data_IF_044892906907
#
_entry.id   IF_044892906907
#
_cell.length_a   1.000
_cell.length_b   1.000
_cell.length_c   1.000
_cell.angle_alpha   90.00
_cell.angle_beta   90.00
_cell.angle_gamma   90.00
#
_symmetry.space_group_name_H-M   'P 1'
#
loop_
_entity.id
_entity.type
_entity.pdbx_description
1 polymer ?
#
# COMPACT_ATOMS: atom_id res chain seq x y z
N UNK A 1 -17.21 -40.63 -13.88
CA UNK A 1 -17.37 -39.24 -13.79
C UNK A 1 -15.60 -38.56 -12.96
N UNK A 2 -15.08 -37.79 -14.05
CA UNK A 2 -13.96 -36.84 -13.53
C UNK A 2 -14.18 -36.18 -12.80
N UNK A 3 -13.68 -36.11 -11.28
CA UNK A 3 -13.98 -35.04 -10.20
C UNK A 3 -12.80 -34.29 -10.94
N UNK A 4 -13.40 -32.93 -11.43
CA UNK A 4 -12.64 -31.66 -11.38
C UNK A 4 -12.57 -31.06 -10.18
N UNK A 5 -10.97 -31.08 -9.84
CA UNK A 5 -10.28 -30.71 -9.23
C UNK A 5 -9.65 -29.54 -8.94
N UNK A 6 -11.33 -28.74 -8.10
CA UNK A 6 -10.51 -26.91 -8.11
C UNK A 6 -10.12 -26.96 -6.59
N UNK A 7 -9.09 -25.92 -6.86
CA UNK A 7 -8.13 -25.81 -6.09
C UNK A 7 -8.75 -23.98 -5.79
N UNK A 8 -8.45 -23.72 -4.78
CA UNK A 8 -9.10 -22.14 -3.63
C UNK A 8 -7.79 -21.50 -3.42
N UNK A 9 -7.66 -20.32 -4.56
CA UNK A 9 -6.47 -19.25 -4.34
C UNK A 9 -7.35 -17.98 -4.08
N UNK A 10 -6.07 -17.34 -3.01
CA UNK A 10 -6.56 -16.54 -1.96
C UNK A 10 -5.44 -15.57 -2.71
N UNK A 11 -6.45 -13.90 -3.57
CA UNK A 11 -5.54 -13.09 -3.50
C UNK A 11 -5.50 -11.76 -2.08
N UNK A 12 -4.55 -11.48 -1.30
CA UNK A 12 -4.75 -10.32 -0.31
C UNK A 12 -3.87 -9.11 -0.69
N UNK A 13 -4.11 -8.05 -0.40
CA UNK A 13 -3.27 -6.73 -0.25
C UNK A 13 -4.11 -5.96 0.57
N UNK A 14 -2.99 -5.17 1.35
CA UNK A 14 -3.59 -4.20 2.15
C UNK A 14 -2.85 -2.74 1.65
N UNK A 15 -3.73 -1.77 1.66
CA UNK A 15 -3.56 -0.56 0.46
C UNK A 15 -3.78 0.27 1.87
N UNK A 16 -3.15 1.53 1.79
CA UNK A 16 -3.22 2.63 2.93
C UNK A 16 -4.54 2.89 2.67
N UNK A 17 -5.42 3.88 3.83
CA UNK A 17 -6.45 3.43 4.20
C UNK A 17 -7.26 4.91 4.42
N UNK A 18 -6.77 5.93 4.32
CA UNK A 18 -7.12 7.11 4.87
C UNK A 18 -7.23 7.79 3.63
N UNK A 19 -6.78 7.71 2.76
CA UNK A 19 -7.44 8.88 1.18
C UNK A 19 -7.26 7.62 -0.28
N UNK A 20 -6.77 6.30 0.00
CA UNK A 20 -7.05 6.22 -1.57
C UNK A 20 -7.97 5.94 -1.76
N UNK A 21 -8.27 5.84 -3.19
CA UNK A 21 -9.81 5.71 -3.70
C UNK A 21 -9.06 4.50 -4.27
N UNK A 22 -9.90 3.39 -4.47
CA UNK A 22 -10.14 2.01 -5.30
C UNK A 22 -10.63 2.90 -6.81
N UNK A 23 -9.50 2.55 -8.37
CA UNK A 23 -9.74 2.52 -9.58
C UNK A 23 -11.34 1.92 -9.58
N UNK A 24 -12.32 1.96 -10.39
CA UNK A 24 -13.47 1.13 -11.04
C UNK A 24 -13.05 -0.14 -11.95
N UNK A 25 -11.53 0.07 -12.58
CA UNK A 25 -11.43 -0.84 -12.99
C UNK A 25 -10.00 -1.57 -12.20
N UNK A 26 -10.49 -2.39 -11.39
CA UNK A 26 -9.63 -3.65 -11.32
C UNK A 26 -9.71 -5.38 -11.75
N UNK A 27 -9.46 -5.39 -12.71
CA UNK A 27 -9.68 -6.58 -13.18
C UNK A 27 -9.08 -7.81 -13.19
N UNK A 28 -9.66 -9.04 -13.02
CA UNK A 28 -9.08 -10.32 -12.61
C UNK A 28 -8.82 -10.97 -14.14
N UNK A 29 -7.97 -11.22 -14.41
CA UNK A 29 -7.95 -12.33 -15.93
C UNK A 29 -7.77 -14.03 -15.19
N UNK A 30 -8.60 -14.92 -15.87
CA UNK A 30 -8.36 -16.55 -15.72
C UNK A 30 -7.91 -17.08 -17.03
N UNK A 31 -7.18 -17.82 -17.62
CA UNK A 31 -6.89 -18.63 -18.30
C UNK A 31 -7.26 -17.40 -19.96
N UNK A 32 -6.37 -16.30 -19.96
CA UNK A 32 -6.81 -14.89 -20.97
C UNK A 32 -8.42 -14.24 -20.53
N UNK A 33 -8.96 -14.42 -20.00
CA UNK A 33 -10.73 -14.06 -19.79
C UNK A 33 -10.50 -13.32 -18.71
N UNK A 34 -10.71 -11.98 -18.94
CA UNK A 34 -11.25 -10.66 -17.85
C UNK A 34 -12.13 -10.68 -17.36
N UNK A 35 -12.14 -10.32 -16.36
CA UNK A 35 -13.31 -10.43 -15.07
C UNK A 35 -13.47 -8.60 -14.55
N UNK A 36 -14.34 -7.78 -14.73
CA UNK A 36 -14.35 -6.71 -14.27
C UNK A 36 -14.24 -6.39 -13.23
N UNK A 37 -13.82 -5.86 -11.85
CA UNK A 37 -13.75 -5.52 -10.95
C UNK A 37 -15.47 -3.99 -10.41
N UNK A 38 -16.00 -5.00 -10.18
CA UNK A 38 -17.37 -3.88 -10.02
C UNK A 38 -17.86 -3.89 -8.09
N UNK A 39 -17.62 -2.28 -8.22
CA UNK A 39 -17.84 -1.66 -6.96
C UNK A 39 -19.21 -1.63 -6.67
N UNK A 40 -19.57 -1.91 -5.52
CA UNK A 40 -20.67 -2.22 -4.94
C UNK A 40 -20.49 -1.50 -3.43
N UNK A 41 -21.93 -0.81 -3.24
CA UNK A 41 -22.16 -0.30 -1.36
C UNK A 41 -21.93 -2.18 -0.70
N UNK A 42 -21.36 -1.70 0.70
CA UNK A 42 -20.74 -2.65 1.84
C UNK A 42 -21.20 -3.78 2.08
N UNK A 43 -22.66 -3.73 1.82
CA UNK A 43 -24.00 -4.62 2.45
C UNK A 43 -24.00 -5.52 1.53
N UNK A 44 -24.08 -4.90 0.26
CA UNK A 44 -24.50 -5.63 -0.51
C UNK A 44 -23.33 -6.18 -1.51
N UNK A 45 -22.01 -5.73 -1.56
CA UNK A 45 -20.93 -6.61 -1.87
C UNK A 45 -20.96 -7.71 -0.55
N UNK A 46 -20.88 -7.47 0.61
CA UNK A 46 -20.69 -8.72 1.36
C UNK A 46 -21.57 -9.69 1.42
N UNK A 47 -23.28 -9.77 1.28
CA UNK A 47 -24.03 -11.04 0.80
C UNK A 47 -23.78 -11.00 -0.37
N UNK A 48 -23.52 -10.48 -1.76
CA UNK A 48 -23.31 -11.41 -3.26
C UNK A 48 -21.67 -12.06 -2.71
N UNK A 49 -20.43 -11.91 -1.95
CA UNK A 49 -19.80 -12.33 -1.80
C UNK A 49 -19.80 -13.61 -1.31
N UNK A 50 -20.87 -13.71 -0.12
CA UNK A 50 -20.88 -14.93 0.92
C UNK A 50 -21.74 -15.72 0.17
N UNK A 51 -22.60 -15.47 -0.43
CA UNK A 51 -23.63 -16.24 -1.70
C UNK A 51 -23.01 -16.96 -2.74
N UNK A 52 -21.58 -16.07 -3.03
CA UNK A 52 -20.51 -16.87 -4.36
C UNK A 52 -19.93 -17.41 -3.60
N UNK A 53 -19.12 -17.34 -2.59
CA UNK A 53 -18.29 -18.15 -1.77
C UNK A 53 -19.10 -19.32 -1.55
N UNK A 54 -19.97 -19.61 -1.15
CA UNK A 54 -21.06 -20.55 -0.50
C UNK A 54 -21.86 -21.25 -1.93
N UNK A 55 -21.94 -20.86 -3.28
CA UNK A 55 -22.02 -21.81 -3.97
C UNK A 55 -20.63 -22.09 -4.66
N UNK A 56 -19.51 -22.16 -4.26
CA UNK A 56 -18.55 -22.36 -4.98
C UNK A 56 -17.65 -21.34 -6.06
N UNK A 57 -18.33 -20.21 -6.15
CA UNK A 57 -18.13 -19.33 -7.35
C UNK A 57 -17.00 -18.54 -6.95
N UNK A 58 -16.20 -17.63 -7.99
CA UNK A 58 -14.94 -16.33 -7.61
C UNK A 58 -16.01 -15.64 -6.82
N UNK A 59 -14.91 -15.19 -5.93
CA UNK A 59 -15.74 -13.92 -4.84
C UNK A 59 -14.62 -12.68 -4.90
N UNK A 60 -14.77 -11.45 -4.82
CA UNK A 60 -13.80 -10.70 -4.48
C UNK A 60 -14.44 -9.34 -3.17
N UNK A 61 -13.76 -9.30 -2.03
CA UNK A 61 -14.00 -8.57 -0.89
C UNK A 61 -13.28 -7.57 -0.13
N UNK A 62 -13.30 -6.16 -0.18
CA UNK A 62 -12.66 -5.47 0.50
C UNK A 62 -13.05 -5.09 2.07
N UNK A 63 -12.19 -5.02 3.08
CA UNK A 63 -12.66 -4.58 4.35
C UNK A 63 -11.44 -3.93 4.87
N UNK A 64 -11.94 -3.25 5.58
CA UNK A 64 -11.16 -2.33 6.73
C UNK A 64 -10.22 -3.54 7.71
N UNK A 65 -8.43 -2.78 8.08
CA UNK A 65 -7.65 -3.85 8.22
C UNK A 65 -7.00 -2.85 9.12
N UNK A 66 -7.35 -2.74 10.24
CA UNK A 66 -6.92 -1.57 11.52
C UNK A 66 -6.86 0.04 11.27
N UNK A 67 -5.74 0.52 11.91
CA UNK A 67 -5.96 1.95 11.95
C UNK A 67 -5.36 2.59 10.64
N UNK A 68 -4.36 1.79 9.99
CA UNK A 68 -3.33 2.41 9.03
C UNK A 68 -3.60 1.49 7.95
N UNK A 69 -4.46 0.47 7.32
CA UNK A 69 -4.92 -0.01 6.20
C UNK A 69 -6.23 -0.75 6.11
N UNK A 70 -6.38 -0.69 4.63
CA UNK A 70 -7.63 -1.40 4.22
C UNK A 70 -6.74 -2.78 3.99
N UNK A 71 -7.68 -3.80 3.97
CA UNK A 71 -7.15 -5.38 3.39
C UNK A 71 -8.22 -5.66 1.98
N UNK A 72 -8.03 -5.45 1.39
CA UNK A 72 -8.38 -6.23 -0.11
C UNK A 72 -8.02 -8.08 -0.16
N UNK A 73 -8.99 -8.79 0.25
CA UNK A 73 -9.01 -9.82 0.08
C UNK A 73 -10.09 -10.77 -0.89
N UNK A 74 -9.46 -11.60 -2.08
CA UNK A 74 -10.29 -12.29 -3.25
C UNK A 74 -9.91 -13.58 -3.23
N UNK A 75 -10.77 -14.60 -3.07
CA UNK A 75 -11.16 -15.78 -2.90
C UNK A 75 -11.47 -16.30 -4.02
N UNK A 76 -11.10 -17.20 -5.40
CA UNK A 76 -10.97 -17.22 -6.06
C UNK A 76 -10.93 -18.80 -6.56
N UNK A 77 -11.73 -19.93 -6.88
CA UNK A 77 -12.04 -20.96 -7.28
C UNK A 77 -11.54 -21.20 -8.54
N UNK A 78 -10.57 -22.42 -8.51
CA UNK A 78 -9.54 -22.21 -9.94
C UNK A 78 -9.87 -23.79 -10.48
N UNK A 79 -9.74 -23.72 -12.02
CA UNK A 79 -9.10 -25.46 -12.36
C UNK A 79 -8.09 -26.03 -11.85
N UNK A 80 -7.43 -27.18 -12.00
CA UNK A 80 -6.57 -27.56 -11.98
C UNK A 80 -5.52 -26.91 -13.62
N UNK A 81 -4.15 -26.30 -13.09
CA UNK A 81 -3.41 -26.07 -13.97
C UNK A 81 -3.67 -24.67 -14.81
N UNK A 82 -4.64 -24.48 -14.39
CA UNK A 82 -5.26 -22.60 -14.88
C UNK A 82 -4.31 -21.59 -14.42
N UNK A 83 -3.76 -20.46 -15.06
CA UNK A 83 -3.53 -19.28 -14.58
C UNK A 83 -4.21 -18.51 -14.07
N UNK A 84 -3.78 -17.64 -13.21
CA UNK A 84 -4.79 -16.45 -12.77
C UNK A 84 -3.84 -15.59 -12.20
N UNK A 85 -4.14 -14.04 -12.90
CA UNK A 85 -3.68 -12.77 -12.47
C UNK A 85 -4.92 -12.11 -12.07
N UNK A 86 -4.35 -11.50 -10.63
CA UNK A 86 -5.09 -10.09 -10.10
C UNK A 86 -4.17 -8.60 -10.21
N UNK A 87 -5.11 -7.81 -10.84
CA UNK A 87 -4.30 -6.36 -10.80
C UNK A 87 -5.46 -5.61 -9.66
N UNK A 88 -4.23 -4.80 -8.82
CA UNK A 88 -5.48 -3.64 -7.85
C UNK A 88 -4.79 -2.43 -8.10
N UNK A 89 -5.96 -1.15 -8.81
CA UNK A 89 -5.27 -0.12 -8.95
C UNK A 89 -5.80 1.00 -8.15
N UNK A 90 -5.12 1.29 -7.41
CA UNK A 90 -5.95 2.69 -6.22
C UNK A 90 -4.79 4.18 -6.46
N UNK A 91 -5.51 5.13 -6.41
CA UNK A 91 -4.66 6.24 -5.79
C UNK A 91 -4.58 6.97 -4.90
N UNK A 92 -3.60 7.30 -4.30
CA UNK A 92 -3.43 8.27 -3.05
C UNK A 92 -3.05 9.58 -3.18
N UNK A 93 -3.54 10.76 -2.65
CA UNK A 93 -2.59 12.05 -2.45
C UNK A 93 -1.98 12.13 -1.46
N UNK A 94 -0.93 11.81 -1.58
CA UNK A 94 0.15 11.92 -0.37
C UNK A 94 0.33 13.44 0.64
N UNK A 95 0.18 12.99 1.73
CA UNK A 95 -0.03 14.42 2.52
C UNK A 95 1.22 14.30 3.11
N UNK A 96 2.05 15.77 3.11
CA UNK A 96 3.21 16.07 4.40
C UNK A 96 2.99 15.73 5.37
N UNK A 97 3.80 15.31 6.15
CA UNK A 97 3.74 15.15 7.84
C UNK A 97 5.39 15.13 8.01
N UNK A 98 5.73 15.43 9.02
CA UNK A 98 6.94 15.40 10.16
C UNK A 98 8.01 15.76 8.97
N UNK A 99 7.72 17.03 7.82
CA UNK A 99 8.86 17.11 6.60
C UNK A 99 8.69 16.34 5.47
N UNK A 100 8.22 14.68 5.33
CA UNK A 100 8.16 14.46 3.76
C UNK A 100 6.59 13.95 3.75
N UNK A 101 6.95 13.27 2.28
CA UNK A 101 5.58 12.53 2.32
C UNK A 101 5.87 11.14 2.06
N UNK A 102 4.75 10.47 2.62
CA UNK A 102 5.35 8.54 2.68
C UNK A 102 4.12 8.21 2.00
N UNK A 103 4.86 7.18 1.15
CA UNK A 103 4.37 5.87 0.58
C UNK A 103 4.54 4.73 1.42
N UNK A 104 3.36 4.03 2.05
CA UNK A 104 3.41 2.89 3.06
C UNK A 104 2.88 2.07 1.52
N UNK A 105 3.96 0.85 2.02
CA UNK A 105 3.41 -0.75 1.16
C UNK A 105 3.45 -1.47 2.34
N UNK A 106 2.17 -2.29 2.45
CA UNK A 106 2.37 -3.78 3.07
C UNK A 106 2.62 -4.77 2.80
N UNK A 107 3.76 -5.60 2.88
CA UNK A 107 4.64 -6.68 2.22
C UNK A 107 4.04 -7.85 3.00
N UNK A 108 3.15 -8.60 2.52
CA UNK A 108 3.31 -9.95 3.36
C UNK A 108 2.24 -10.93 2.17
N UNK A 109 3.38 -11.51 1.30
CA UNK A 109 2.78 -12.46 0.13
C UNK A 109 2.33 -14.07 0.61
N UNK A 110 2.69 -13.97 1.57
CA UNK A 110 2.65 -15.54 2.24
C UNK A 110 3.22 -16.34 2.26
N UNK A 111 4.10 -16.74 0.84
CA UNK A 111 4.58 -17.77 0.35
C UNK A 111 6.06 -16.70 -0.31
N UNK A 112 7.11 -17.89 -0.70
CA UNK A 112 8.10 -17.17 -1.44
C UNK A 112 7.79 -17.24 -3.33
N UNK A 113 7.75 -16.48 -3.72
CA UNK A 113 7.44 -15.59 -4.82
C UNK A 113 8.81 -15.41 -6.34
N UNK A 114 8.53 -15.73 -7.04
CA UNK A 114 9.55 -16.40 -8.15
C UNK A 114 10.11 -15.00 -8.45
N UNK A 115 9.20 -13.99 -8.59
CA UNK A 115 9.66 -12.88 -9.27
C UNK A 115 8.27 -11.66 -8.41
N UNK A 116 9.51 -11.30 -7.16
CA UNK A 116 8.77 -10.10 -6.24
C UNK A 116 9.29 -8.98 -6.67
N UNK A 117 8.61 -8.16 -6.92
CA UNK A 117 9.13 -6.66 -7.67
C UNK A 117 8.22 -5.20 -6.53
N UNK A 118 9.04 -4.63 -6.31
CA UNK A 118 8.18 -3.02 -5.88
C UNK A 118 9.09 -2.52 -6.32
N UNK A 119 8.65 -1.28 -7.62
CA UNK A 119 8.87 -0.28 -7.93
C UNK A 119 8.09 1.00 -8.11
N UNK A 120 8.91 2.43 -7.94
CA UNK A 120 8.56 3.22 -8.08
C UNK A 120 8.64 4.41 -8.01
N UNK A 121 8.57 5.00 -9.10
CA UNK A 121 8.96 6.29 -10.15
C UNK A 121 7.95 7.60 -9.44
N UNK A 122 8.91 8.69 -9.43
CA UNK A 122 8.54 9.78 -8.67
C UNK A 122 8.85 10.59 -9.81
N UNK A 123 7.91 11.60 -10.08
CA UNK A 123 7.75 12.91 -10.80
C UNK A 123 7.46 14.15 -10.38
N UNK A 124 8.45 15.22 -9.89
CA UNK A 124 7.92 16.36 -8.94
C UNK A 124 8.43 17.46 -9.75
N UNK A 125 7.78 18.73 -9.99
CA UNK A 125 7.92 19.67 -10.77
C UNK A 125 9.11 20.58 -10.23
N UNK A 126 8.90 20.86 -9.00
CA UNK A 126 10.42 21.43 -7.96
C UNK A 126 11.08 20.61 -8.09
N UNK A 127 11.48 19.25 -8.22
CA UNK A 127 13.19 18.67 -7.40
C UNK A 127 12.47 17.49 -6.87
N UNK A 128 13.17 16.90 -6.35
CA UNK A 128 13.06 15.91 -5.45
C UNK A 128 14.52 16.47 -4.34
N UNK A 129 14.43 16.58 -3.38
CA UNK A 129 15.57 17.18 -2.32
C UNK A 129 15.86 15.77 -1.82
N UNK A 130 15.02 14.59 -1.44
CA UNK A 130 15.62 13.48 -0.45
C UNK A 130 15.20 12.12 -0.76
N UNK A 131 15.15 11.69 -0.80
CA UNK A 131 14.89 9.93 -1.45
C UNK A 131 15.58 9.13 0.00
N UNK A 132 14.79 8.27 0.90
CA UNK A 132 14.57 7.13 1.55
C UNK A 132 13.54 5.92 1.81
N UNK A 133 14.34 4.96 1.97
CA UNK A 133 13.61 3.91 1.85
C UNK A 133 13.48 2.78 3.33
N UNK A 134 12.54 2.80 3.67
CA UNK A 134 12.38 1.83 5.01
C UNK A 134 11.92 0.72 4.92
N UNK A 135 11.96 0.05 6.04
CA UNK A 135 11.17 -1.72 5.97
C UNK A 135 11.37 -2.34 7.02
N UNK A 136 10.27 -2.78 8.01
CA UNK A 136 10.52 -3.92 9.47
C UNK A 136 10.83 -4.88 8.61
N UNK A 137 11.20 -5.05 7.36
CA UNK A 137 11.96 -6.44 7.17
C UNK A 137 13.09 -6.21 6.06
N UNK A 138 13.60 -5.22 6.15
CA UNK A 138 14.79 -4.87 5.43
C UNK A 138 15.94 -5.11 6.52
N UNK A 139 16.54 -6.00 6.38
CA UNK A 139 17.78 -6.48 7.26
C UNK A 139 19.19 -6.00 6.56
N UNK A 140 20.66 -6.26 7.07
CA UNK A 140 21.60 -6.39 6.87
C UNK A 140 21.64 -7.30 5.08
N UNK A 141 21.25 -7.89 4.75
CA UNK A 141 20.95 -8.96 4.00
C UNK A 141 19.91 -8.05 2.43
N UNK A 142 19.57 -7.20 3.20
CA UNK A 142 18.01 -6.95 2.24
C UNK A 142 18.41 -5.57 1.77
N UNK A 143 18.63 -4.93 2.76
CA UNK A 143 19.34 -3.49 2.97
C UNK A 143 20.22 -3.25 1.44
N UNK A 144 20.55 -3.90 0.87
CA UNK A 144 21.96 -3.92 -0.18
C UNK A 144 20.75 -3.88 -1.68
N UNK A 145 19.77 -4.91 -1.73
CA UNK A 145 18.75 -4.95 -2.62
C UNK A 145 17.87 -4.11 -3.07
N UNK A 146 17.72 -3.03 -2.11
CA UNK A 146 17.01 -1.79 -2.42
C UNK A 146 18.12 -1.42 -3.13
N UNK A 147 17.70 -0.51 -4.51
CA UNK A 147 18.18 0.05 -5.16
C UNK A 147 17.74 1.51 -5.40
N UNK A 148 17.90 2.81 -5.08
CA UNK A 148 17.45 4.09 -4.67
C UNK A 148 18.27 4.85 -5.77
N UNK A 149 17.65 5.98 -6.72
CA UNK A 149 18.40 7.11 -7.15
C UNK A 149 17.49 8.26 -7.39
N UNK A 150 18.25 9.27 -7.10
CA UNK A 150 16.73 10.95 -8.27
C UNK A 150 18.35 11.48 -8.04
N UNK A 151 17.45 12.54 -9.14
CA UNK A 151 18.03 13.66 -9.93
C UNK A 151 17.24 14.47 -10.75
N UNK A 152 17.19 15.93 -10.22
CA UNK A 152 16.75 16.87 -10.48
C UNK A 152 14.72 16.40 -9.83
N UNK A 153 13.92 16.31 -10.87
CA UNK A 153 12.51 16.31 -10.73
C UNK A 153 12.12 14.67 -10.69
N UNK A 154 12.98 13.69 -11.19
CA UNK A 154 12.92 12.24 -11.33
C UNK A 154 13.18 11.52 -10.12
N UNK A 155 12.54 10.59 -9.08
CA UNK A 155 13.37 9.52 -8.44
C UNK A 155 12.91 8.22 -8.77
N UNK A 156 13.79 7.25 -8.59
CA UNK A 156 13.36 5.91 -8.74
C UNK A 156 13.77 5.35 -7.41
N UNK A 157 12.68 4.16 -7.07
CA UNK A 157 12.69 2.79 -6.30
C UNK A 157 12.51 1.58 -6.80
N UNK A 158 13.73 0.63 -6.58
CA UNK A 158 13.53 -0.53 -6.94
C UNK A 158 13.96 -1.51 -5.93
N UNK A 159 12.92 -2.46 -5.72
CA UNK A 159 13.34 -3.71 -4.88
C UNK A 159 12.91 -4.64 -5.60
N UNK A 160 13.89 -5.71 -5.58
CA UNK A 160 13.75 -7.00 -6.45
C UNK A 160 14.26 -8.26 -5.73
N UNK A 161 13.87 -9.05 -4.35
CA UNK A 161 14.77 -9.85 -3.69
C UNK A 161 14.83 -11.16 -4.83
N UNK A 162 15.51 -12.54 -4.72
CA UNK A 162 15.36 -13.18 -5.27
C UNK A 162 15.46 -13.98 -4.84
N UNK A 163 14.57 -15.61 -4.87
CA UNK A 163 13.76 -16.57 -3.73
C UNK A 163 14.96 -16.57 -2.76
N UNK A 164 16.04 -16.69 -2.82
CA UNK A 164 17.35 -16.96 -1.83
C UNK A 164 16.77 -16.14 -0.75
N UNK A 165 16.80 -14.74 -0.98
CA UNK A 165 16.97 -13.75 -0.12
C UNK A 165 15.38 -13.03 0.72
N UNK A 166 14.39 -14.06 -0.45
CA UNK A 166 13.32 -14.08 0.34
C UNK A 166 12.90 -15.48 1.57
N UNK A 167 13.94 -16.12 2.00
CA UNK A 167 13.83 -17.23 2.44
C UNK A 167 14.41 -16.53 4.28
N UNK A 168 13.66 -17.38 5.48
CA UNK A 168 14.18 -17.29 6.74
C UNK A 168 14.89 -17.95 7.16
N UNK A 169 16.09 -19.18 6.16
CA UNK A 169 16.54 -19.85 6.35
C UNK A 169 17.13 -20.57 4.73
N UNK A 170 18.13 -21.24 5.00
CA UNK A 170 18.29 -22.24 3.53
C UNK A 170 17.44 -22.82 3.18
N UNK A 171 16.85 -23.50 3.49
CA UNK A 171 15.75 -24.91 2.98
C UNK A 171 14.74 -24.60 3.42
N UNK A 172 14.09 -23.26 3.99
CA UNK A 172 12.59 -23.01 4.70
C UNK A 172 12.10 -22.66 3.24
N UNK A 173 10.76 -22.97 3.57
CA UNK A 173 9.53 -22.48 2.47
C UNK A 173 9.26 -21.24 2.45
N UNK A 174 9.16 -20.60 3.91
CA UNK A 174 8.33 -19.43 4.46
C UNK A 174 9.49 -18.16 3.85
N UNK A 175 8.46 -16.80 3.93
CA UNK A 175 9.40 -16.24 3.56
C UNK A 175 9.62 -15.13 4.44
N UNK A 176 10.64 -14.47 4.71
CA UNK A 176 11.16 -13.43 5.64
C UNK A 176 10.10 -11.71 5.46
N UNK A 177 9.81 -11.67 3.71
CA UNK A 177 8.97 -10.73 3.31
C UNK A 177 7.65 -10.17 4.18
N UNK A 178 7.89 -9.79 5.59
CA UNK A 178 6.30 -9.73 6.57
C UNK A 178 6.78 -8.29 6.96
N UNK A 179 6.03 -7.06 6.52
CA UNK A 179 6.37 -6.34 7.46
C UNK A 179 5.76 -5.40 5.95
N UNK A 180 6.51 -4.06 6.87
CA UNK A 180 5.86 -2.40 5.97
C UNK A 180 7.54 -2.04 5.06
N UNK A 181 7.31 -1.50 4.13
CA UNK A 181 8.20 -0.88 3.06
C UNK A 181 7.39 0.29 2.65
N UNK A 182 8.44 1.29 3.37
CA UNK A 182 8.03 2.62 3.42
C UNK A 182 8.96 3.79 2.32
N UNK A 183 8.32 4.30 1.36
CA UNK A 183 9.35 4.80 0.62
C UNK A 183 9.52 6.36 0.94
N UNK A 184 9.95 6.96 1.54
CA UNK A 184 10.08 8.62 1.88
C UNK A 184 10.61 9.67 1.09
N UNK A 185 10.17 10.49 0.49
CA UNK A 185 10.86 12.21 0.11
C UNK A 185 10.49 13.29 -0.08
N UNK A 186 10.87 13.99 0.13
CA UNK A 186 10.48 15.80 0.08
C UNK A 186 11.15 16.27 -1.39
N UNK A 187 10.29 17.78 -1.75
CA UNK A 187 10.84 17.74 -2.74
C UNK A 187 11.65 19.35 -2.39
N UNK A 188 12.06 19.87 -3.07
CA UNK A 188 12.96 21.49 -2.97
C UNK A 188 11.49 22.32 -2.97
N UNK A 189 12.14 23.33 -1.96
CA UNK A 189 11.12 24.32 -1.69
C UNK A 189 11.61 25.94 -1.59
N UNK A 190 11.97 25.85 -2.47
CA UNK A 190 13.44 27.39 -2.32
C UNK A 190 12.34 28.59 -2.71
N UNK A 191 11.11 28.09 -3.79
CA UNK A 191 10.27 29.39 -3.60
C UNK A 191 9.34 29.03 -2.50
N UNK A 192 8.67 29.66 -1.98
CA UNK A 192 7.34 29.15 -1.08
C UNK A 192 6.05 29.24 -2.35
N UNK A 193 5.85 28.96 -3.34
CA UNK A 193 4.70 29.72 -4.10
C UNK A 193 4.99 28.11 -4.81
N UNK A 194 4.66 27.05 -5.70
CA UNK A 194 4.37 26.07 -6.25
C UNK A 194 2.85 25.68 -6.69
N UNK A 195 2.34 26.63 -7.65
CA UNK A 195 1.31 26.94 -8.45
C UNK A 195 1.34 25.63 -9.69
N UNK A 196 0.82 24.79 -9.61
CA UNK A 196 0.79 23.84 -10.92
C UNK A 196 -1.22 24.44 -11.64
N UNK A 197 -0.69 23.87 -12.71
CA UNK A 197 -1.68 24.53 -14.07
C UNK A 197 -1.91 23.51 -14.95
N UNK A 198 -2.83 22.53 -15.10
CA UNK A 198 -2.93 21.39 -16.31
C UNK A 198 -4.15 21.09 -16.97
N UNK A 199 -4.38 21.39 -17.90
CA UNK A 199 -6.15 20.91 -18.29
C UNK A 199 -7.28 21.61 -17.73
N UNK A 200 -7.07 22.87 -17.42
CA UNK A 200 -7.87 24.01 -16.48
C UNK A 200 -8.01 23.48 -15.64
N UNK A 201 -7.58 22.21 -14.47
CA UNK A 201 -7.22 22.21 -13.03
C UNK A 201 -5.54 22.99 -12.81
N UNK A 202 -5.82 22.94 -11.53
CA UNK A 202 -4.71 23.65 -10.53
C UNK A 202 -4.66 23.15 -9.17
N UNK A 203 -2.84 23.01 -8.89
CA UNK A 203 -2.61 22.17 -7.39
C UNK A 203 -2.09 23.35 -7.12
N UNK A 204 -2.14 23.96 -5.85
CA UNK A 204 -1.30 25.27 -5.11
C UNK A 204 -0.49 24.63 -4.00
N UNK A 205 0.64 24.74 -4.09
CA UNK A 205 1.15 23.36 -2.40
C UNK A 205 1.80 24.63 -1.93
N UNK A 206 1.53 25.09 -0.63
CA UNK A 206 1.92 25.98 0.15
C UNK A 206 2.65 25.78 1.06
N UNK A 207 4.08 25.60 1.07
CA UNK A 207 4.92 25.19 2.48
C UNK A 207 6.43 26.06 2.61
N UNK A 208 6.26 27.17 3.08
CA UNK A 208 7.58 27.86 2.98
C UNK A 208 8.43 27.11 4.35
N UNK A 209 9.85 27.17 3.29
CA UNK A 209 10.94 26.63 5.27
C UNK A 209 11.15 27.44 5.91
N UNK A 210 11.16 28.57 5.76
CA UNK A 210 11.75 29.82 6.30
C UNK A 210 10.75 30.18 7.24
N UNK A 211 9.70 30.09 8.20
CA UNK A 211 9.17 30.84 9.77
C UNK A 211 9.36 31.12 10.28
N UNK A 212 9.07 31.91 11.54
CA UNK A 212 9.61 32.06 12.85
C UNK A 212 8.42 31.74 13.26
N UNK A 213 8.93 30.66 14.43
CA UNK A 213 7.88 29.84 15.08
C UNK A 213 7.01 30.91 15.87
N UNK A 214 6.00 31.00 15.88
CA UNK A 214 4.92 31.78 16.25
C UNK A 214 4.85 31.74 17.74
N UNK A 215 4.63 32.21 19.22
CA UNK A 215 4.72 31.88 20.00
C UNK A 215 2.58 31.27 19.99
N UNK A 216 2.34 30.54 20.82
CA UNK A 216 1.39 29.60 21.19
C UNK A 216 0.68 29.67 22.72
N UNK A 217 -0.16 29.80 22.91
CA UNK A 217 -0.83 29.17 24.20
C UNK A 217 -1.48 28.19 24.03
N UNK A 218 -1.33 27.21 24.56
CA UNK A 218 -1.68 25.88 24.38
C UNK A 218 -1.90 25.30 25.95
N UNK A 219 -3.70 25.33 25.89
CA UNK A 219 -3.98 24.66 26.88
C UNK A 219 -4.82 23.16 26.61
N UNK A 220 -4.70 22.57 27.68
CA UNK A 220 -4.51 21.27 27.86
C UNK A 220 -5.62 20.77 29.16
N UNK A 221 -7.28 20.55 28.04
CA UNK A 221 -7.88 19.77 28.91
C UNK A 221 -8.29 18.39 28.48
N UNK A 222 -7.62 17.80 30.07
CA UNK A 222 -7.37 16.39 30.02
C UNK A 222 -9.04 16.31 30.96
N UNK A 223 -9.37 14.75 30.87
CA UNK A 223 -10.07 14.08 31.26
C UNK A 223 -9.65 13.54 32.42
N UNK A 224 -10.08 13.12 33.58
CA UNK A 224 -9.84 12.73 34.71
C UNK A 224 -10.56 12.14 35.46
N UNK A 225 -11.51 11.79 34.78
CA UNK A 225 -12.88 10.89 35.16
C UNK A 225 -12.42 9.59 35.56
N UNK A 226 -12.80 8.99 36.33
CA UNK A 226 -12.63 7.61 36.93
C UNK A 226 -12.48 6.18 35.68
N UNK A 227 -13.41 6.43 34.64
CA UNK A 227 -13.00 5.42 33.10
C UNK A 227 -11.29 5.63 32.99
N UNK A 228 -10.44 6.71 32.97
CA UNK A 228 -9.35 6.97 32.56
C UNK A 228 -8.14 6.16 33.74
N UNK A 229 -8.56 5.50 34.67
CA UNK A 229 -8.24 4.55 35.60
C UNK A 229 -7.25 3.73 34.93
N UNK A 230 -5.76 3.22 35.44
CA UNK A 230 -4.78 2.45 34.27
C UNK A 230 -4.44 2.76 33.46
N UNK A 231 -3.89 2.02 32.10
CA UNK A 231 -3.29 2.94 31.09
C UNK A 231 -3.16 4.32 30.59
N UNK A 232 -4.55 4.20 30.56
CA UNK A 232 -4.80 5.50 29.93
C UNK A 232 -4.35 6.60 30.42
N UNK A 233 -4.52 7.01 31.70
CA UNK A 233 -3.97 7.62 32.95
C UNK A 233 -2.47 8.05 32.73
N UNK A 234 -1.66 7.13 31.98
CA UNK A 234 -0.61 6.55 32.38
C UNK A 234 0.06 6.88 31.21
N UNK A 235 -0.51 6.77 30.06
CA UNK A 235 -0.10 7.30 28.48
C UNK A 235 -0.05 8.30 28.48
#
# INVERSE_FOLDING_TARGET
>A
MRQHSFQSLCYTSQISPLLAKLKQKNPKTIDGVTYPGILKEKEAAQKRYQQAVSRGQTAGLVKAAGRKTEKFSVSVNIASSSKVTFQLTYEELLKRKFGKYEMFIKVNPKQLVNKFEIEANIFEPQGISELEVEGTFLNNELLPVVKKSFSGKKGHVSFSPTIEQQRTCDNCTTTLLHGDFVIKYDVNRDSPNNLQVVNGYFVHFFAPKILERLPKNVAFVIDVSGSMYGEKIQQ
#
